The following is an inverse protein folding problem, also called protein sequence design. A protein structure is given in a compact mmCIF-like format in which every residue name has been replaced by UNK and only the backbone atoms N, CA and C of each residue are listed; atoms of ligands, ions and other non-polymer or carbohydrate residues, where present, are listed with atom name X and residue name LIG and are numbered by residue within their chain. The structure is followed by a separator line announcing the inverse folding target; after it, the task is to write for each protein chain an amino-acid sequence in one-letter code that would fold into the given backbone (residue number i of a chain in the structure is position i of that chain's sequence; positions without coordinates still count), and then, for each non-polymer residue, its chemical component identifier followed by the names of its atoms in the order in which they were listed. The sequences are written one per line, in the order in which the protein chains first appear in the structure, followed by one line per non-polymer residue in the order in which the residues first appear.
data_IF_256788296783
#
_entry.id   IF_256788296783
#
_cell.length_a   1.000
_cell.length_b   1.000
_cell.length_c   1.000
_cell.angle_alpha   90.00
_cell.angle_beta   90.00
_cell.angle_gamma   90.00
#
_symmetry.space_group_name_H-M   'P 1'
#
loop_
_entity.id
_entity.type
_entity.pdbx_description
1 polymer ?
#
# COMPACT_ATOMS: atom_id res chain seq x y z
N UNK A 1 -7.19 9.56 -0.16
CA UNK A 1 -6.77 8.25 -0.19
C UNK A 1 -5.50 7.79 0.42
N UNK A 2 -4.89 9.05 1.00
CA UNK A 2 -3.68 8.98 2.04
C UNK A 2 -3.38 7.59 2.50
N UNK A 3 -4.21 6.94 3.22
CA UNK A 3 -3.88 5.29 3.69
C UNK A 3 -3.41 4.59 2.77
N UNK A 4 -3.62 4.37 1.79
CA UNK A 4 -3.04 3.58 0.38
C UNK A 4 -1.44 3.65 0.77
N UNK A 5 -0.76 5.12 0.50
CA UNK A 5 0.54 5.55 0.30
C UNK A 5 0.63 5.03 1.32
N UNK A 6 0.63 5.33 2.63
CA UNK A 6 0.86 5.34 4.34
C UNK A 6 0.84 3.83 4.61
N UNK A 7 0.02 2.75 3.97
CA UNK A 7 0.22 1.67 4.04
C UNK A 7 1.32 1.03 3.38
N UNK A 8 1.25 1.28 2.38
CA UNK A 8 2.80 0.68 1.20
C UNK A 8 4.12 1.17 1.91
N UNK A 9 3.91 2.36 1.99
CA UNK A 9 4.77 3.29 2.94
C UNK A 9 5.49 2.77 4.29
N UNK A 10 4.86 2.07 5.01
CA UNK A 10 5.07 1.38 6.37
C UNK A 10 5.52 0.35 6.16
N UNK A 11 5.02 -0.79 4.82
CA UNK A 11 5.18 -1.72 4.83
C UNK A 11 7.10 -2.50 3.90
N UNK A 12 6.80 -0.99 3.00
CA UNK A 12 7.67 -1.72 1.51
C UNK A 12 9.42 -0.61 2.06
N UNK A 13 9.12 0.65 2.80
CA UNK A 13 10.42 1.37 2.60
C UNK A 13 10.47 1.30 4.58
N UNK A 14 9.59 0.89 5.56
CA UNK A 14 9.90 0.45 7.33
C UNK A 14 9.64 -0.58 7.41
N UNK A 15 9.56 -1.72 6.22
CA UNK A 15 9.33 -2.95 7.06
C UNK A 15 8.58 -3.25 8.00
N UNK A 16 7.65 -2.91 8.37
CA UNK A 16 6.79 -3.01 9.48
C UNK A 16 5.69 -4.74 9.46
N UNK A 17 4.91 -4.95 10.15
CA UNK A 17 4.12 -6.03 10.16
C UNK A 17 2.73 -5.68 9.71
N UNK A 18 2.22 -6.68 9.29
CA UNK A 18 0.70 -6.15 8.95
C UNK A 18 -0.19 -5.70 10.06
N UNK A 19 0.46 -6.16 11.48
CA UNK A 19 -0.67 -5.90 12.54
C UNK A 19 -0.24 -4.81 13.00
N UNK A 20 1.27 -4.12 12.66
CA UNK A 20 1.82 -2.91 13.19
C UNK A 20 1.48 -1.37 12.54
N UNK A 21 1.03 -2.10 11.38
CA UNK A 21 0.51 -0.92 10.46
C UNK A 21 -0.73 -0.50 10.78
N UNK A 22 -1.82 -2.04 10.78
CA UNK A 22 -3.05 -1.96 11.28
C UNK A 22 -3.37 -0.87 12.56
N UNK A 23 -2.56 -1.23 13.68
CA UNK A 23 -2.73 -0.93 15.02
C UNK A 23 -2.60 0.79 14.24
N UNK A 24 -1.54 1.37 13.50
CA UNK A 24 -0.84 2.83 13.63
C UNK A 24 -1.95 3.71 12.38
N UNK A 25 -2.53 3.00 11.96
CA UNK A 25 -3.45 3.26 10.70
C UNK A 25 -5.11 3.57 10.94
N UNK A 26 -5.66 2.79 12.19
CA UNK A 26 -6.34 2.32 12.62
C UNK A 26 -7.94 1.95 11.67
N UNK A 27 -6.59 0.57 10.85
CA UNK A 27 -7.63 0.36 9.95
C UNK A 27 -7.43 -1.70 10.31
N UNK A 28 -7.95 -2.31 9.32
CA UNK A 28 -8.05 -3.89 9.86
C UNK A 28 -6.76 -4.45 8.85
N UNK A 29 -6.13 -5.54 9.15
CA UNK A 29 -5.16 -6.90 9.06
C UNK A 29 -5.58 -7.35 7.44
N UNK A 30 -6.60 -7.07 7.64
CA UNK A 30 -7.41 -7.49 6.00
C UNK A 30 -6.96 -6.37 4.99
N UNK A 31 -7.43 -4.93 5.15
CA UNK A 31 -7.25 -3.64 3.93
C UNK A 31 -5.73 -3.70 4.18
N UNK A 32 -4.78 -3.85 4.70
CA UNK A 32 -3.08 -3.79 4.88
C UNK A 32 -3.12 -5.16 3.87
N UNK A 33 -3.36 -6.39 4.20
CA UNK A 33 -2.58 -7.33 3.24
C UNK A 33 -3.22 -7.00 1.79
N UNK A 34 -4.70 -6.63 1.90
CA UNK A 34 -5.21 -6.12 0.30
C UNK A 34 -4.14 -5.54 -0.51
N UNK A 35 -3.87 -4.40 0.15
CA UNK A 35 -3.12 -3.45 -0.74
C UNK A 35 -1.42 -3.88 -0.67
N UNK A 36 -1.23 -4.55 0.22
CA UNK A 36 0.39 -5.08 0.29
C UNK A 36 0.53 -5.63 -1.27
N UNK A 37 -0.91 -6.97 -1.26
CA UNK A 37 -0.96 -8.09 -2.48
C UNK A 37 -1.11 -7.02 -3.63
N UNK A 38 -2.10 -6.21 -3.59
CA UNK A 38 -2.48 -5.63 -5.14
C UNK A 38 -0.97 -4.88 -5.57
N UNK A 39 -0.36 -3.93 -4.51
CA UNK A 39 1.22 -3.46 -4.91
C UNK A 39 1.93 -4.38 -5.42
N UNK A 40 2.15 -5.66 -4.88
CA UNK A 40 3.18 -6.56 -5.21
C UNK A 40 2.50 -7.50 -6.44
N UNK A 41 1.40 -7.57 -6.83
CA UNK A 41 1.10 -8.12 -7.92
C UNK A 41 0.91 -6.93 -8.95
N UNK A 42 0.78 -5.65 -8.93
CA UNK A 42 1.49 -4.79 -9.75
C UNK A 42 2.75 -4.29 -9.78
N UNK A 43 3.33 -5.12 -9.74
CA UNK A 43 5.13 -4.82 -9.69
C UNK A 43 5.32 -3.71 -8.99
N UNK A 44 5.13 -2.70 -8.13
CA UNK A 44 5.09 -1.67 -7.37
C UNK A 44 5.99 -1.55 -6.45
N UNK A 45 7.31 -1.05 -6.46
CA UNK A 45 7.91 -0.60 -4.98
C UNK A 45 8.04 0.60 -4.82
N UNK A 46 8.48 0.82 -3.38
CA UNK A 46 8.24 2.40 -2.81
C UNK A 46 8.58 3.45 -3.63
N UNK A 47 9.92 3.23 -4.06
CA UNK A 47 10.15 4.18 -5.39
C UNK A 47 9.28 5.07 -6.30
N UNK A 48 8.77 4.05 -6.68
CA UNK A 48 7.41 4.31 -8.02
C UNK A 48 6.79 4.85 -7.17
N UNK A 49 5.67 4.45 -6.15
CA UNK A 49 4.91 4.70 -5.39
C UNK A 49 4.81 5.95 -4.86
N UNK A 50 6.04 6.68 -4.49
CA UNK A 50 6.57 7.71 -4.22
C UNK A 50 6.12 8.62 -4.71
N UNK A 51 6.95 8.47 -6.35
CA UNK A 51 6.59 9.17 -7.49
C UNK A 51 5.42 9.88 -7.62
N UNK A 52 4.32 8.50 -7.70
CA UNK A 52 3.10 8.38 -8.13
C UNK A 52 1.83 10.03 -7.31
N UNK A 53 0.69 10.10 -7.99
CA UNK A 53 -0.19 10.83 -7.20
C UNK A 53 -0.84 9.56 -6.89
N UNK A 54 -2.01 10.31 -5.69
CA UNK A 54 -2.78 9.20 -5.49
C UNK A 54 -3.68 8.23 -6.47
N UNK A 55 -4.03 9.31 -7.28
CA UNK A 55 -5.20 8.83 -8.07
C UNK A 55 -4.46 7.55 -8.92
N UNK A 56 -3.44 7.98 -9.67
CA UNK A 56 -2.30 7.07 -10.46
C UNK A 56 -2.17 6.23 -9.80
N UNK A 57 -1.57 5.95 -8.52
CA UNK A 57 -1.45 4.93 -7.64
C UNK A 57 -3.02 4.15 -7.51
N UNK A 58 -3.87 4.10 -7.49
CA UNK A 58 -4.84 3.97 -7.32
C UNK A 58 -6.28 2.93 -8.14
N UNK A 59 -5.44 4.00 -10.03
CA UNK A 59 -5.83 3.26 -11.10
C UNK A 59 -4.43 1.81 -11.27
N UNK A 60 -3.69 2.39 -10.98
CA UNK A 60 -2.76 1.17 -10.97
C UNK A 60 -2.81 -0.27 -10.01
N UNK A 61 -3.70 -0.01 -8.71
CA UNK A 61 -3.95 -1.18 -7.90
C UNK A 61 -4.87 -1.93 -8.14
N UNK A 62 -6.04 -1.18 -9.42
CA UNK A 62 -7.45 -1.54 -9.48
C UNK A 62 -7.14 -1.93 -10.93
N UNK A 63 -6.43 -2.44 -11.75
CA UNK A 63 -6.26 -3.26 -12.62
C UNK A 63 -6.29 -4.26 -12.57
N UNK A 64 -7.11 -5.25 -12.88
CA UNK A 64 -7.34 -6.92 -12.43
C UNK A 64 -5.46 -7.50 -13.10
N UNK A 65 -5.10 -8.31 -12.27
CA UNK A 65 -3.58 -9.24 -13.19
C UNK A 65 -4.08 -9.76 -14.91
#
# INVERSE_FOLDING_TARGET
MRQIKDVLRLKLELHHSHQHIAASLGISKGVVAKYVKLASAAGLHWPQIQAMDETALHSRLMVPP
#
